data_IF_626648938154
#
_entry.id   IF_626648938154
#
_cell.length_a   1.000
_cell.length_b   1.000
_cell.length_c   1.000
_cell.angle_alpha   90.00
_cell.angle_beta   90.00
_cell.angle_gamma   90.00
#
_symmetry.space_group_name_H-M   'P 1'
#
loop_
_entity.id
_entity.type
_entity.pdbx_description
1 polymer ?
2 polymer ?
3 non-polymer ?
4 non-polymer ?
5 non-polymer ?
6 water ?
#
# COMPACT_ATOMS: atom_id res chain seq x y z
N UNK A 1 8.33 -1.31 -13.82
CA UNK A 1 7.84 0.02 -13.51
C UNK A 1 8.07 0.33 -12.03
N UNK A 2 8.42 1.56 -11.71
CA UNK A 2 8.69 1.96 -10.33
C UNK A 2 7.45 2.56 -9.67
N UNK A 3 7.32 2.33 -8.36
CA UNK A 3 6.23 2.95 -7.59
C UNK A 3 6.33 4.47 -7.60
N UNK A 4 5.22 5.14 -7.89
CA UNK A 4 5.22 6.60 -7.91
C UNK A 4 3.81 7.13 -7.97
N UNK A 5 3.66 8.44 -8.00
CA UNK A 5 2.33 9.05 -8.04
C UNK A 5 1.47 8.46 -9.16
N UNK A 6 0.24 8.11 -8.83
CA UNK A 6 -0.79 7.67 -9.76
C UNK A 6 -0.56 6.28 -10.34
N UNK A 7 0.33 5.49 -9.70
CA UNK A 7 0.49 4.09 -10.09
C UNK A 7 -0.39 3.25 -9.17
N UNK A 8 -0.96 2.16 -9.67
CA UNK A 8 -1.65 1.22 -8.82
C UNK A 8 -0.64 0.13 -8.53
N UNK A 9 -0.40 -0.09 -7.25
CA UNK A 9 0.67 -0.95 -6.77
C UNK A 9 0.08 -2.11 -5.99
N UNK A 10 0.52 -3.33 -6.30
CA UNK A 10 0.10 -4.48 -5.53
C UNK A 10 1.26 -4.91 -4.66
N UNK A 11 1.01 -5.06 -3.35
CA UNK A 11 2.06 -5.50 -2.43
C UNK A 11 1.63 -6.73 -1.65
N UNK A 12 2.61 -7.54 -1.27
CA UNK A 12 2.39 -8.64 -0.35
C UNK A 12 3.15 -8.26 0.91
N UNK A 13 2.52 -8.36 2.06
CA UNK A 13 3.19 -7.88 3.26
C UNK A 13 2.89 -8.73 4.49
N UNK A 14 3.78 -8.61 5.47
CA UNK A 14 3.55 -9.10 6.82
C UNK A 14 3.75 -7.91 7.76
N UNK A 15 2.83 -7.71 8.69
CA UNK A 15 2.97 -6.61 9.64
C UNK A 15 3.23 -7.17 11.03
N UNK A 16 4.35 -6.80 11.64
CA UNK A 16 4.63 -7.13 13.03
C UNK A 16 4.57 -5.91 13.94
N UNK A 17 4.05 -6.09 15.14
CA UNK A 17 4.18 -5.05 16.15
C UNK A 17 4.70 -5.73 17.40
N UNK A 18 5.80 -5.19 17.94
CA UNK A 18 6.49 -5.77 19.07
C UNK A 18 6.76 -7.26 18.87
N UNK A 19 7.16 -7.58 17.64
CA UNK A 19 7.61 -8.91 17.31
C UNK A 19 6.54 -9.92 16.97
N UNK A 20 5.27 -9.53 17.05
CA UNK A 20 4.15 -10.44 16.81
C UNK A 20 3.47 -10.09 15.49
N UNK A 21 3.17 -11.09 14.68
CA UNK A 21 2.48 -10.84 13.43
C UNK A 21 1.04 -10.44 13.75
N UNK A 22 0.62 -9.27 13.25
CA UNK A 22 -0.75 -8.80 13.45
C UNK A 22 -1.59 -8.95 12.19
N UNK A 23 -0.94 -8.90 11.04
CA UNK A 23 -1.68 -8.98 9.78
C UNK A 23 -0.74 -9.43 8.67
N UNK A 24 -1.28 -10.12 7.68
CA UNK A 24 -0.46 -10.48 6.53
C UNK A 24 -1.38 -10.68 5.35
N UNK A 25 -0.88 -10.40 4.15
CA UNK A 25 -1.74 -10.58 3.00
C UNK A 25 -1.24 -9.82 1.80
N UNK A 26 -2.15 -9.57 0.88
CA UNK A 26 -1.81 -8.90 -0.38
C UNK A 26 -2.89 -7.86 -0.62
N UNK A 27 -2.50 -6.67 -1.06
CA UNK A 27 -3.49 -5.64 -1.38
C UNK A 27 -2.99 -4.82 -2.54
N UNK A 28 -3.92 -4.09 -3.17
CA UNK A 28 -3.53 -3.13 -4.23
C UNK A 28 -4.03 -1.77 -3.84
N UNK A 29 -3.22 -0.75 -4.08
CA UNK A 29 -3.66 0.61 -3.74
C UNK A 29 -3.19 1.60 -4.81
N UNK A 30 -3.89 2.72 -4.92
CA UNK A 30 -3.48 3.79 -5.81
C UNK A 30 -2.54 4.72 -5.06
N UNK A 31 -1.31 4.83 -5.55
CA UNK A 31 -0.26 5.57 -4.85
C UNK A 31 -0.40 7.09 -5.05
N UNK A 32 -0.23 7.83 -3.96
CA UNK A 32 -0.23 9.29 -4.03
C UNK A 32 -1.57 9.90 -3.77
N UNK A 33 -2.46 9.12 -3.16
CA UNK A 33 -3.83 9.57 -2.91
C UNK A 33 -4.26 9.36 -1.46
N UNK A 34 -3.28 9.28 -0.56
CA UNK A 34 -3.52 9.10 0.87
C UNK A 34 -4.39 7.88 1.18
N UNK A 35 -4.16 6.78 0.46
CA UNK A 35 -4.99 5.58 0.61
C UNK A 35 -4.33 4.48 1.43
N UNK A 36 -3.09 4.71 1.82
CA UNK A 36 -2.31 3.75 2.59
C UNK A 36 -1.71 4.48 3.78
N UNK A 37 -1.39 3.77 4.86
CA UNK A 37 -0.62 4.34 5.95
C UNK A 37 0.55 5.15 5.39
N UNK A 38 0.62 6.43 5.74
CA UNK A 38 1.56 7.37 5.12
C UNK A 38 3.02 6.95 5.16
N UNK A 39 3.47 6.46 6.31
CA UNK A 39 4.85 6.03 6.42
C UNK A 39 5.13 4.82 5.55
N UNK A 40 4.12 3.99 5.31
CA UNK A 40 4.34 2.83 4.46
C UNK A 40 4.43 3.29 3.00
N UNK A 41 3.53 4.20 2.61
CA UNK A 41 3.57 4.75 1.26
C UNK A 41 4.91 5.42 0.99
N UNK A 42 5.40 6.16 1.97
CA UNK A 42 6.71 6.81 1.84
C UNK A 42 7.85 5.79 1.61
N UNK A 43 7.77 4.65 2.30
CA UNK A 43 8.77 3.58 2.15
C UNK A 43 8.71 2.93 0.77
N UNK A 44 7.53 2.93 0.18
CA UNK A 44 7.31 2.31 -1.12
C UNK A 44 7.75 3.19 -2.31
N UNK A 45 7.84 4.49 -2.08
CA UNK A 45 8.15 5.43 -3.15
C UNK A 45 9.46 5.06 -3.87
N UNK A 46 9.38 4.94 -5.19
CA UNK A 46 10.57 4.66 -5.99
C UNK A 46 10.97 3.20 -6.07
N UNK A 47 10.28 2.30 -5.36
CA UNK A 47 10.65 0.87 -5.39
C UNK A 47 10.31 0.23 -6.74
N UNK A 48 11.13 -0.72 -7.18
CA UNK A 48 10.87 -1.44 -8.43
C UNK A 48 9.93 -2.61 -8.19
N UNK A 49 9.18 -2.98 -9.22
CA UNK A 49 8.40 -4.19 -9.16
C UNK A 49 9.37 -5.36 -8.92
N UNK A 50 9.08 -6.20 -7.94
CA UNK A 50 9.94 -7.34 -7.60
C UNK A 50 10.77 -7.10 -6.34
N UNK A 51 10.87 -5.85 -5.91
CA UNK A 51 11.72 -5.52 -4.78
C UNK A 51 11.08 -6.03 -3.48
N UNK A 52 11.91 -6.55 -2.58
CA UNK A 52 11.44 -6.97 -1.27
C UNK A 52 12.20 -6.13 -0.25
N UNK A 53 11.52 -5.67 0.80
CA UNK A 53 12.20 -4.78 1.74
C UNK A 53 11.48 -4.69 3.06
N UNK A 54 12.18 -4.19 4.06
CA UNK A 54 11.56 -4.03 5.39
C UNK A 54 11.37 -2.54 5.62
N UNK A 55 10.26 -2.17 6.25
CA UNK A 55 10.03 -0.77 6.59
C UNK A 55 9.61 -0.69 8.03
N UNK A 56 10.20 0.24 8.76
CA UNK A 56 9.76 0.54 10.13
C UNK A 56 8.96 1.83 10.07
N UNK A 57 7.70 1.75 10.47
CA UNK A 57 6.83 2.93 10.45
C UNK A 57 6.38 3.28 11.87
N UNK A 58 6.79 4.46 12.37
CA UNK A 58 6.40 4.90 13.71
C UNK A 58 4.91 5.24 13.75
N UNK A 59 4.29 5.17 14.93
CA UNK A 59 2.86 5.49 15.07
C UNK A 59 2.52 6.87 14.54
N UNK A 60 3.47 7.80 14.67
CA UNK A 60 3.31 9.19 14.22
C UNK A 60 3.41 9.37 12.70
N UNK A 61 3.43 8.26 11.97
CA UNK A 61 3.34 8.25 10.51
C UNK A 61 2.37 7.15 10.11
N UNK A 62 1.57 6.73 11.09
CA UNK A 62 0.59 5.66 10.90
C UNK A 62 -0.77 6.07 11.44
N UNK A 72 -2.96 -2.38 18.11
CA UNK A 72 -1.74 -1.55 18.13
C UNK A 72 -1.70 -0.64 19.34
N UNK A 73 -0.63 -0.78 20.15
CA UNK A 73 -0.39 0.12 21.28
C UNK A 73 0.04 1.51 20.81
N UNK A 74 0.08 2.51 21.71
CA UNK A 74 0.56 3.84 21.33
C UNK A 74 2.08 3.87 21.11
N UNK A 75 2.52 4.69 20.16
CA UNK A 75 3.94 4.94 19.92
C UNK A 75 4.78 3.70 19.67
N UNK A 76 4.14 2.67 19.15
CA UNK A 76 4.87 1.46 18.77
C UNK A 76 5.30 1.61 17.33
N UNK A 77 6.33 0.87 16.96
CA UNK A 77 6.78 0.87 15.58
C UNK A 77 6.03 -0.20 14.82
N UNK A 78 5.52 0.14 13.64
CA UNK A 78 4.94 -0.85 12.74
C UNK A 78 6.04 -1.42 11.86
N UNK A 79 6.27 -2.73 11.97
CA UNK A 79 7.38 -3.37 11.27
C UNK A 79 6.83 -4.18 10.08
N UNK A 80 6.98 -3.63 8.88
CA UNK A 80 6.48 -4.29 7.67
C UNK A 80 7.58 -5.02 6.92
N UNK A 81 7.25 -6.21 6.44
CA UNK A 81 8.08 -6.92 5.48
C UNK A 81 7.23 -6.87 4.21
N UNK A 82 7.76 -6.30 3.13
CA UNK A 82 6.93 -5.99 1.95
C UNK A 82 7.55 -6.56 0.68
N UNK A 83 6.72 -7.08 -0.23
CA UNK A 83 7.17 -7.39 -1.59
C UNK A 83 6.33 -6.57 -2.58
N UNK A 84 6.98 -5.90 -3.52
CA UNK A 84 6.23 -5.21 -4.57
C UNK A 84 5.89 -6.22 -5.66
N UNK A 85 4.62 -6.62 -5.72
CA UNK A 85 4.20 -7.68 -6.65
C UNK A 85 4.00 -7.15 -8.07
N UNK A 86 3.34 -5.99 -8.17
CA UNK A 86 2.99 -5.45 -9.48
C UNK A 86 2.89 -3.93 -9.38
N UNK A 87 3.29 -3.25 -10.45
CA UNK A 87 3.12 -1.80 -10.56
C UNK A 87 2.57 -1.55 -11.94
N UNK A 88 1.49 -0.79 -12.02
CA UNK A 88 0.99 -0.38 -13.34
C UNK A 88 0.45 1.03 -13.23
N UNK A 89 0.23 1.65 -14.38
CA UNK A 89 -0.44 2.94 -14.42
C UNK A 89 -1.93 2.82 -14.17
N UNK A 90 -2.48 3.85 -13.53
CA UNK A 90 -3.90 3.90 -13.21
C UNK A 90 -4.72 4.19 -14.46
N UNK A 91 -5.94 3.65 -14.47
CA UNK A 91 -6.91 3.99 -15.52
C UNK A 91 -7.50 5.37 -15.25
N UNK A 92 -8.16 5.94 -16.24
CA UNK A 92 -8.76 7.26 -16.00
C UNK A 92 -9.81 7.22 -14.88
N UNK A 93 -10.57 6.14 -14.83
CA UNK A 93 -11.58 5.99 -13.78
C UNK A 93 -10.98 5.88 -12.38
N UNK A 94 -9.86 5.18 -12.26
CA UNK A 94 -9.21 5.09 -10.97
C UNK A 94 -8.74 6.47 -10.53
N UNK A 95 -8.21 7.24 -11.46
CA UNK A 95 -7.73 8.58 -11.10
C UNK A 95 -8.89 9.49 -10.66
N UNK A 96 -10.01 9.37 -11.34
CA UNK A 96 -11.18 10.20 -11.03
C UNK A 96 -11.76 9.80 -9.67
N UNK A 97 -11.79 8.50 -9.38
CA UNK A 97 -12.34 8.03 -8.11
C UNK A 97 -11.34 8.22 -6.97
N UNK A 98 -10.07 8.29 -7.34
CA UNK A 98 -9.01 8.40 -6.34
C UNK A 98 -8.70 7.08 -5.63
N UNK A 99 -8.99 5.96 -6.28
CA UNK A 99 -8.67 4.67 -5.67
C UNK A 99 -8.47 3.59 -6.74
N UNK A 100 -7.85 2.49 -6.35
CA UNK A 100 -7.65 1.37 -7.26
C UNK A 100 -8.94 0.54 -7.46
N UNK A 101 -9.08 -0.04 -8.66
CA UNK A 101 -10.23 -0.89 -9.01
C UNK A 101 -9.78 -2.30 -9.38
N UNK A 102 -10.61 -3.32 -9.12
CA UNK A 102 -10.35 -4.70 -9.55
C UNK A 102 -10.18 -4.79 -11.06
N UNK A 103 -9.48 -5.82 -11.53
CA UNK A 103 -9.10 -5.94 -12.94
C UNK A 103 -10.26 -5.88 -13.92
N UNK A 104 -11.36 -6.54 -13.56
CA UNK A 104 -12.54 -6.58 -14.41
C UNK A 104 -13.21 -5.22 -14.50
N UNK A 105 -13.43 -4.75 -15.72
CA UNK A 105 -14.09 -3.46 -15.92
C UNK A 105 -15.51 -3.56 -15.37
N UNK A 106 -15.87 -2.63 -14.50
CA UNK A 106 -17.26 -2.48 -14.10
C UNK A 106 -17.48 -1.00 -13.88
N UNK A 107 -18.05 -0.33 -14.86
CA UNK A 107 -18.28 1.12 -14.75
C UNK A 107 -19.19 1.47 -13.59
N UNK A 108 -18.85 2.51 -12.83
CA UNK A 108 -19.59 2.81 -11.61
C UNK A 108 -19.26 4.20 -11.06
N UNK A 109 -20.01 4.64 -10.05
CA UNK A 109 -19.62 5.84 -9.34
C UNK A 109 -19.89 5.67 -7.86
N UNK A 110 -19.53 6.68 -7.07
CA UNK A 110 -19.59 6.58 -5.61
C UNK A 110 -20.35 7.76 -5.04
N UNK B 8 -7.96 4.08 6.00
CA UNK B 8 -6.74 3.81 5.24
C UNK B 8 -6.34 2.33 5.27
N UNK B 9 -5.67 1.90 4.22
CA UNK B 9 -5.15 0.53 4.15
C UNK B 9 -3.78 0.45 4.84
N UNK B 10 -3.41 -0.75 5.33
CA UNK B 10 -4.26 -1.95 5.32
C UNK B 10 -5.36 -1.87 6.37
N UNK B 11 -6.48 -2.54 6.11
CA UNK B 11 -7.59 -2.55 7.05
C UNK B 11 -7.26 -3.47 8.22
N UNK B 12 -6.86 -2.89 9.34
CA UNK B 12 -6.65 -3.65 10.58
C UNK B 12 -7.62 -3.20 11.66
#
# INVERSE_FOLDING_TARGET
>A
MKVGQDKVVTIRYTLQVEGEVLDQGELSYLHGHRNLIPGLEEALEGREEGEAFQAHVPAEKAYGATGHPGIIPPHATLDFQVEVVKVREATPEELLHGHAHPSGHHHHHH
>B
TRYANPKMKPFIFGAX
#
